data_IF_746313663821
#
_entry.id   IF_746313663821
#
_cell.length_a   1.000
_cell.length_b   1.000
_cell.length_c   1.000
_cell.angle_alpha   90.00
_cell.angle_beta   90.00
_cell.angle_gamma   90.00
#
_symmetry.space_group_name_H-M   'P 1'
#
loop_
_entity.id
_entity.type
_entity.pdbx_description
1 polymer ?
#
# COMPACT_ATOMS: atom_id res chain seq x y z
N UNK A 1 -7.64 28.87 15.51
CA UNK A 1 -6.15 27.95 14.68
C UNK A 1 -6.69 27.06 14.27
N UNK A 2 -7.28 26.67 12.87
CA UNK A 2 -7.67 25.95 12.44
C UNK A 2 -6.24 24.97 12.12
N UNK A 3 -6.97 23.53 12.19
CA UNK A 3 -6.27 22.44 11.51
C UNK A 3 -7.10 21.57 11.35
N UNK A 4 -8.23 21.73 10.86
CA UNK A 4 -8.83 20.43 10.96
C UNK A 4 -8.50 19.21 10.15
N UNK A 5 -7.51 18.34 10.56
CA UNK A 5 -7.77 16.81 10.04
C UNK A 5 -8.92 16.64 9.22
N UNK A 6 -8.81 16.77 7.99
CA UNK A 6 -10.05 16.60 6.80
C UNK A 6 -9.98 14.20 7.25
N UNK A 7 -10.73 14.07 7.91
CA UNK A 7 -10.57 12.75 7.83
C UNK A 7 -11.87 12.49 6.50
N UNK A 8 -11.21 12.67 5.26
CA UNK A 8 -12.42 11.96 4.67
C UNK A 8 -12.54 10.48 4.31
N UNK A 9 -13.38 10.16 4.96
CA UNK A 9 -13.45 8.80 4.83
C UNK A 9 -13.83 8.14 3.31
N UNK A 10 -12.75 8.21 2.58
CA UNK A 10 -12.54 7.54 1.32
C UNK A 10 -11.53 6.27 1.89
N UNK A 11 -12.26 5.42 1.07
CA UNK A 11 -11.65 3.56 1.36
C UNK A 11 -10.09 4.40 1.41
N UNK A 12 -9.37 3.43 2.16
CA UNK A 12 -7.87 4.38 1.87
C UNK A 12 -7.56 3.52 0.60
N UNK A 13 -6.60 4.23 -0.13
CA UNK A 13 -6.19 3.71 -1.11
C UNK A 13 -5.27 2.10 -0.53
N UNK A 14 -5.09 1.19 -1.52
CA UNK A 14 -4.52 0.09 -1.37
C UNK A 14 -3.04 0.48 -0.49
N UNK A 15 -2.09 1.43 -1.39
CA UNK A 15 -0.51 1.44 -0.66
C UNK A 15 -0.77 2.38 0.45
N UNK A 16 -1.63 2.86 0.93
CA UNK A 16 -2.00 3.67 2.50
C UNK A 16 -2.11 2.72 3.54
N UNK A 17 -3.21 1.57 2.76
CA UNK A 17 -3.35 0.71 3.88
C UNK A 17 -2.08 -0.32 4.42
N UNK A 18 -1.30 -0.17 3.12
CA UNK A 18 -0.28 -1.33 3.59
C UNK A 18 0.82 -0.17 4.31
N UNK A 19 0.95 1.54 3.85
CA UNK A 19 1.94 1.93 4.79
C UNK A 19 1.45 2.23 6.01
N UNK A 20 -0.23 2.14 6.44
CA UNK A 20 -0.13 1.68 7.92
C UNK A 20 0.01 0.59 8.23
N UNK A 21 -0.47 -0.28 8.10
CA UNK A 21 0.07 -1.96 8.43
C UNK A 21 1.86 -1.85 8.68
N UNK A 22 2.62 -1.52 7.64
CA UNK A 22 4.00 -1.21 8.01
C UNK A 22 4.83 -0.72 9.05
N UNK A 23 4.27 0.35 9.40
CA UNK A 23 3.77 1.60 10.38
C UNK A 23 3.53 0.83 11.97
N UNK A 24 2.21 0.11 11.57
CA UNK A 24 1.73 -0.72 12.99
C UNK A 24 3.13 -1.85 13.12
N UNK A 25 3.58 -2.07 12.49
CA UNK A 25 4.44 -3.52 12.50
C UNK A 25 5.98 -2.43 12.77
N UNK A 26 6.38 -1.67 13.04
CA UNK A 26 7.64 -0.84 13.10
C UNK A 26 8.39 -0.95 12.30
N UNK A 27 8.22 -1.32 11.18
CA UNK A 27 9.23 -1.46 10.08
C UNK A 27 10.07 -0.23 10.18
N UNK A 28 11.17 -0.05 9.27
CA UNK A 28 11.57 1.33 8.92
C UNK A 28 11.06 1.67 7.82
N UNK A 29 11.61 3.42 7.81
CA UNK A 29 10.90 4.06 6.29
C UNK A 29 11.14 3.26 4.98
N UNK A 30 12.64 2.80 5.25
CA UNK A 30 13.65 2.51 4.06
C UNK A 30 12.76 0.97 3.28
N UNK A 31 11.82 0.25 4.65
CA UNK A 31 11.19 -0.79 3.96
C UNK A 31 10.00 -0.26 3.56
N UNK A 32 9.23 0.40 4.36
CA UNK A 32 7.98 0.46 3.88
C UNK A 32 7.75 1.05 2.37
N UNK A 33 9.10 2.01 1.45
CA UNK A 33 9.58 2.85 0.45
C UNK A 33 9.62 1.77 -0.34
N UNK A 34 10.69 0.76 -0.08
CA UNK A 34 10.71 -1.08 -0.96
C UNK A 34 9.74 -1.52 -1.16
N UNK A 35 9.17 -1.90 -0.27
CA UNK A 35 7.09 -2.34 0.21
C UNK A 35 6.53 -1.80 -1.07
N UNK A 36 6.14 -0.61 -0.82
CA UNK A 36 5.27 0.52 -1.83
C UNK A 36 5.96 0.23 -3.16
N UNK A 37 7.60 0.05 -3.57
CA UNK A 37 7.65 0.42 -4.97
C UNK A 37 7.44 -1.09 -5.36
N UNK A 38 7.80 -1.79 -4.81
CA UNK A 38 7.47 -3.82 -5.04
C UNK A 38 6.32 -3.84 -5.34
N UNK A 39 4.84 -3.45 -4.68
CA UNK A 39 4.04 -3.51 -4.77
C UNK A 39 3.33 -2.37 -6.03
N UNK A 40 4.02 -1.43 -6.16
CA UNK A 40 3.64 -0.02 -7.80
C UNK A 40 4.29 -1.25 -9.10
N UNK A 41 5.06 -1.82 -8.98
CA UNK A 41 5.55 -2.41 -9.85
C UNK A 41 4.95 -4.11 -10.12
N UNK A 42 4.60 -4.89 -9.02
CA UNK A 42 3.34 -5.80 -8.96
C UNK A 42 2.32 -5.29 -9.91
N UNK A 43 1.61 -4.28 -9.32
CA UNK A 43 0.35 -4.22 -10.29
C UNK A 43 0.57 -3.93 -11.43
N UNK A 44 2.05 -2.95 -11.92
CA UNK A 44 2.07 -2.34 -13.43
C UNK A 44 1.96 -3.90 -14.15
N UNK A 45 2.90 -4.77 -13.69
CA UNK A 45 3.42 -5.94 -14.52
C UNK A 45 2.11 -6.89 -14.44
N UNK A 46 0.97 -6.99 -13.64
CA UNK A 46 -0.43 -7.41 -13.81
C UNK A 46 -1.32 -7.04 -14.51
N UNK A 47 -1.27 -5.76 -15.76
CA UNK A 47 -2.03 -4.78 -16.17
C UNK A 47 -2.86 -4.26 -15.46
N UNK A 48 -2.62 -3.98 -14.23
CA UNK A 48 -3.19 -3.08 -13.09
C UNK A 48 -4.50 -3.86 -12.53
N UNK A 49 -4.56 -5.25 -12.79
CA UNK A 49 -4.98 -6.00 -12.17
C UNK A 49 -5.06 -6.22 -10.27
N UNK A 50 -5.98 -6.03 -9.73
CA UNK A 50 -6.23 -5.74 -8.65
C UNK A 50 -5.18 -7.36 -7.48
N UNK A 51 -4.10 -6.81 -6.58
CA UNK A 51 -3.84 -7.95 -6.28
C UNK A 51 -4.71 -8.92 -5.80
N UNK A 52 -6.24 -8.70 -5.15
CA UNK A 52 -6.86 -9.69 -4.36
C UNK A 52 -7.67 -10.45 -5.69
N UNK A 53 -7.02 -10.33 -6.70
CA UNK A 53 -7.05 -11.08 -7.87
C UNK A 53 -6.26 -12.30 -8.50
N UNK A 54 -5.04 -11.63 -7.92
CA UNK A 54 -3.73 -11.89 -8.18
C UNK A 54 -3.50 -13.33 -6.98
N UNK A 55 -3.81 -13.63 -6.63
CA UNK A 55 -3.33 -14.13 -5.53
C UNK A 55 -2.07 -15.12 -5.45
N UNK A 56 -1.34 -15.27 -4.16
CA UNK A 56 -0.55 -16.21 -3.82
C UNK A 56 0.63 -16.53 -4.96
N UNK A 57 0.39 -16.79 -5.85
CA UNK A 57 0.97 -17.56 -7.12
C UNK A 57 1.65 -17.05 -7.87
N UNK A 58 1.82 -16.15 -7.73
CA UNK A 58 2.28 -15.06 -8.27
C UNK A 58 3.73 -14.42 -7.65
N UNK A 59 3.89 -14.86 -6.35
CA UNK A 59 4.74 -14.61 -5.34
C UNK A 59 5.70 -15.15 -5.81
N UNK A 60 6.74 -15.32 -6.64
CA UNK A 60 8.14 -15.68 -6.42
C UNK A 60 9.52 -15.24 -5.81
#
# INVERSE_FOLDING_TARGET
>A
METAVKLTLKRPKLLEQVRTTLRTAHYSKKTEESYTSRIKQFIVFNNKAHPDNLGAEEIK
#
